data_IF_841510894059
#
_entry.id   IF_841510894059
#
_cell.length_a   1.000
_cell.length_b   1.000
_cell.length_c   1.000
_cell.angle_alpha   90.00
_cell.angle_beta   90.00
_cell.angle_gamma   90.00
#
_symmetry.space_group_name_H-M   'P 1'
#
loop_
_entity.id
_entity.type
_entity.pdbx_description
1 polymer ?
#
# COMPACT_ATOMS: atom_id res chain seq x y z
N UNK A 1 13.91 20.97 3.52
CA UNK A 1 13.31 19.81 2.18
C UNK A 1 14.43 18.85 2.44
N UNK A 2 15.60 18.65 1.91
CA UNK A 2 16.55 17.72 1.64
C UNK A 2 16.48 16.82 2.68
N UNK A 3 16.13 16.61 4.22
CA UNK A 3 16.12 16.22 5.41
C UNK A 3 15.02 15.39 5.56
N UNK A 4 13.98 15.83 5.03
CA UNK A 4 12.66 15.32 4.94
C UNK A 4 13.04 14.37 4.01
N UNK A 5 13.38 14.50 2.58
CA UNK A 5 13.38 13.87 1.41
C UNK A 5 14.29 12.52 2.16
N UNK A 6 15.75 12.79 2.68
CA UNK A 6 16.62 11.68 2.98
C UNK A 6 15.60 11.02 4.08
N UNK A 7 15.03 10.98 4.96
CA UNK A 7 14.53 10.44 6.15
C UNK A 7 13.39 9.57 5.70
N UNK A 8 12.73 10.18 4.65
CA UNK A 8 11.51 9.57 3.57
C UNK A 8 12.48 8.10 2.98
N UNK A 9 13.78 8.57 2.33
CA UNK A 9 14.24 7.87 1.58
C UNK A 9 15.26 6.60 2.29
N UNK A 10 15.85 6.82 4.09
CA UNK A 10 15.87 6.34 4.54
C UNK A 10 14.93 4.88 5.13
N UNK A 11 13.31 5.30 5.46
CA UNK A 11 11.93 4.63 5.54
C UNK A 11 12.15 4.00 4.20
N UNK A 12 11.58 4.11 3.26
CA UNK A 12 12.13 3.33 1.55
C UNK A 12 12.34 2.44 1.75
N UNK A 13 13.62 2.36 2.24
CA UNK A 13 14.97 1.15 2.15
C UNK A 13 14.59 0.31 3.59
N UNK A 14 13.34 0.52 4.14
CA UNK A 14 13.61 -0.36 5.30
C UNK A 14 12.57 -1.83 4.63
N UNK A 15 12.97 -2.71 5.03
CA UNK A 15 12.48 -4.07 4.23
C UNK A 15 10.74 -4.08 4.72
N UNK A 16 10.19 -3.68 5.94
CA UNK A 16 9.18 -3.28 6.27
C UNK A 16 8.34 -2.37 5.01
N UNK A 17 8.62 -1.37 4.84
CA UNK A 17 8.01 -0.19 3.87
C UNK A 17 7.57 -0.96 2.95
N UNK A 18 8.91 -1.48 2.24
CA UNK A 18 8.52 -2.30 0.76
C UNK A 18 7.27 -3.42 0.42
N UNK A 19 7.24 -4.35 1.68
CA UNK A 19 6.28 -5.53 1.26
C UNK A 19 4.54 -4.37 1.90
N UNK A 20 4.78 -3.54 2.77
CA UNK A 20 3.55 -3.03 2.95
C UNK A 20 3.28 -2.12 1.29
N UNK A 21 4.32 -1.80 0.68
CA UNK A 21 3.74 -0.98 -0.64
C UNK A 21 3.05 -2.05 -1.72
N UNK A 22 3.93 -3.31 -1.84
CA UNK A 22 3.68 -4.29 -2.36
C UNK A 22 1.89 -5.27 -2.19
N UNK A 23 1.92 -4.92 -0.80
CA UNK A 23 0.57 -5.69 -0.07
C UNK A 23 -0.38 -4.22 -0.56
N UNK A 24 -0.11 -3.54 -0.53
CA UNK A 24 -1.03 -2.17 -0.68
C UNK A 24 -1.86 -2.38 -2.14
N UNK A 25 -0.64 -2.22 -3.20
CA UNK A 25 -0.95 -2.75 -4.57
C UNK A 25 -1.51 -4.21 -4.86
N UNK A 26 -1.16 -5.07 -4.47
CA UNK A 26 -1.61 -6.45 -4.30
C UNK A 26 -2.96 -6.38 -3.88
N UNK A 27 -3.37 -5.96 -2.89
CA UNK A 27 -4.72 -5.34 -2.24
C UNK A 27 -5.81 -4.99 -2.98
N UNK A 28 -5.44 -3.87 -3.62
CA UNK A 28 -6.54 -3.10 -3.95
C UNK A 28 -6.19 -2.23 -5.54
N UNK A 29 -5.40 -3.56 -6.12
CA UNK A 29 -5.47 -3.68 -7.72
C UNK A 29 -6.74 -3.17 -8.56
N UNK A 30 -8.06 -3.81 -7.72
CA UNK A 30 -9.22 -3.81 -8.63
C UNK A 30 -9.45 -2.47 -8.30
N UNK A 31 -9.30 -1.62 -7.34
CA UNK A 31 -9.49 0.03 -6.98
C UNK A 31 -8.63 0.71 -8.10
N UNK A 32 -7.32 0.43 -8.38
CA UNK A 32 -6.99 1.15 -9.28
C UNK A 32 -7.38 1.43 -10.49
N UNK A 33 -7.52 0.00 -10.91
CA UNK A 33 -8.13 -0.17 -12.37
C UNK A 33 -9.60 0.51 -12.53
N UNK A 34 -10.16 0.93 -11.74
CA UNK A 34 -11.39 1.07 -11.46
C UNK A 34 -11.33 3.46 -11.20
N UNK A 35 -10.74 3.10 -10.71
CA UNK A 35 -10.15 5.01 -10.78
C UNK A 35 -9.86 5.06 -12.39
N UNK A 36 -9.24 4.38 -13.04
CA UNK A 36 -8.11 4.73 -14.16
C UNK A 36 -8.61 4.37 -15.31
N UNK A 37 -9.21 3.34 -15.57
CA UNK A 37 -10.44 3.02 -16.43
C UNK A 37 -11.84 2.79 -16.46
N UNK A 38 -12.14 2.84 -15.25
CA UNK A 38 -13.75 3.28 -15.72
C UNK A 38 -14.09 4.64 -16.20
N UNK A 39 -15.08 4.92 -16.89
CA UNK A 39 -15.50 6.08 -17.79
C UNK A 39 -16.77 6.70 -16.80
N UNK A 40 -16.75 7.96 -17.02
CA UNK A 40 -17.66 8.84 -16.20
C UNK A 40 -17.17 9.86 -14.97
N UNK A 41 -17.79 10.78 -14.02
CA UNK A 41 -17.41 11.76 -13.55
C UNK A 41 -16.59 10.98 -12.39
N UNK A 42 -15.63 11.82 -11.72
CA UNK A 42 -14.66 11.37 -10.75
C UNK A 42 -15.37 10.90 -9.56
N UNK A 43 -16.72 11.41 -8.84
CA UNK A 43 -17.36 11.39 -8.41
C UNK A 43 -18.31 10.02 -8.29
N UNK A 44 -17.97 9.61 -9.15
CA UNK A 44 -18.97 8.26 -9.89
C UNK A 44 -17.37 7.27 -10.16
N UNK A 45 -17.06 7.73 -10.09
CA UNK A 45 -15.01 6.52 -10.12
C UNK A 45 -15.17 6.10 -8.11
N UNK A 46 -14.88 7.29 -7.66
CA UNK A 46 -14.27 7.56 -6.41
C UNK A 46 -15.47 6.51 -5.25
N UNK A 47 -16.91 6.72 -5.70
CA UNK A 47 -17.98 5.78 -4.99
C UNK A 47 -18.08 4.42 -5.74
N UNK A 48 -17.41 4.31 -6.52
CA UNK A 48 -17.16 2.93 -6.80
C UNK A 48 -16.14 2.03 -6.48
N UNK A 49 -14.75 3.03 -6.65
CA UNK A 49 -13.93 2.65 -5.78
C UNK A 49 -14.05 2.34 -4.01
N UNK A 50 -14.88 2.95 -3.55
CA UNK A 50 -15.43 2.64 -2.57
C UNK A 50 -16.34 1.45 -2.04
N UNK A 51 -16.69 0.49 -3.00
CA UNK A 51 -17.48 -0.69 -3.34
C UNK A 51 -16.36 -2.07 -3.40
N UNK A 52 -14.48 -1.48 -3.82
CA UNK A 52 -14.00 -2.29 -4.24
C UNK A 52 -12.89 -2.43 -3.17
N UNK A 53 -13.02 -1.39 -2.32
CA UNK A 53 -11.94 -0.51 -1.04
C UNK A 53 -12.81 -1.01 0.32
N UNK A 54 -11.53 -0.78 1.19
CA UNK A 54 -11.98 -0.50 2.56
C UNK A 54 -10.74 0.34 3.57
N UNK A 55 -11.05 0.01 4.79
CA UNK A 55 -10.16 0.82 5.62
C UNK A 55 -8.99 -0.44 6.19
N UNK A 56 -9.45 -1.74 5.94
CA UNK A 56 -8.69 -2.92 6.00
C UNK A 56 -7.99 -3.09 4.86
N UNK A 57 -8.25 -3.16 3.72
CA UNK A 57 -7.38 -3.41 2.82
C UNK A 57 -6.74 -2.11 2.34
N UNK A 58 -7.12 -0.87 2.39
CA UNK A 58 -6.05 0.54 2.19
C UNK A 58 -4.87 0.43 3.02
N UNK A 59 -5.05 0.16 4.30
CA UNK A 59 -4.47 0.39 5.27
C UNK A 59 -4.02 -0.98 6.52
N UNK A 60 -4.68 -1.40 7.03
CA UNK A 60 -4.76 -2.35 8.14
C UNK A 60 -3.82 -3.57 7.64
N UNK A 61 -4.57 -4.26 6.58
CA UNK A 61 -3.67 -5.62 5.88
C UNK A 61 -2.46 -5.10 5.07
N UNK A 62 -1.77 -4.08 5.00
CA UNK A 62 -1.11 -3.94 3.76
C UNK A 62 0.14 -3.31 4.52
N UNK A 63 -0.10 -3.03 6.09
CA UNK A 63 0.47 -2.45 6.92
C UNK A 63 0.85 -3.84 7.99
N UNK A 64 0.14 -5.04 8.00
CA UNK A 64 0.42 -5.87 8.54
C UNK A 64 0.82 -6.97 8.07
N UNK A 65 0.79 -6.76 6.78
CA UNK A 65 1.65 -8.14 6.08
C UNK A 65 2.96 -7.40 5.74
N UNK A 66 3.43 -6.35 5.63
CA UNK A 66 4.39 -5.37 5.44
C UNK A 66 5.88 -5.74 7.41
N UNK A 67 4.51 -5.71 8.08
CA UNK A 67 5.27 -5.81 9.46
C UNK A 67 5.53 -7.74 9.40
N UNK A 68 4.87 -8.55 9.16
CA UNK A 68 5.22 -9.68 9.17
C UNK A 68 5.94 -10.67 8.35
N UNK A 69 6.22 -9.75 6.95
CA UNK A 69 7.16 -10.05 6.21
C UNK A 69 8.49 -9.82 6.48
N UNK A 70 8.43 -8.82 7.23
CA UNK A 70 9.99 -8.10 7.37
C UNK A 70 10.21 -8.89 8.67
N UNK A 71 9.62 -9.53 9.75
CA UNK A 71 9.91 -9.93 10.68
C UNK A 71 10.54 -11.25 10.30
N UNK A 72 9.65 -11.71 9.26
CA UNK A 72 10.06 -13.11 8.97
C UNK A 72 11.60 -13.68 8.14
N UNK A 73 12.03 -12.38 8.15
CA UNK A 73 13.20 -11.95 6.63
C UNK A 73 14.07 -11.74 8.22
N UNK A 74 13.69 -11.22 9.29
CA UNK A 74 14.68 -10.58 10.13
C UNK A 74 14.99 -12.31 10.73
N UNK A 75 14.56 -13.10 11.03
CA UNK A 75 14.42 -14.62 12.04
C UNK A 75 15.16 -15.31 10.51
N UNK A 76 15.52 -15.45 9.57
CA UNK A 76 16.27 -16.26 8.92
C UNK A 76 17.65 -16.00 9.12
N UNK A 77 18.00 -14.93 9.42
CA UNK A 77 19.88 -14.62 9.57
C UNK A 77 20.41 -14.07 11.06
N UNK A 78 19.46 -14.45 11.65
CA UNK A 78 20.06 -15.17 13.17
C UNK A 78 20.09 -16.78 13.35
#
# INVERSE_FOLDING_TARGET
MKEVVEAVNARLKAPYFGYAILAFIALNWRGFFVLVLTEGTPEDKLALFDTHTDIYTLVIYPLVIGVVVAGTRLEHFN
#
